data_IF_993092620007
#
_entry.id   IF_993092620007
#
_cell.length_a   1.000
_cell.length_b   1.000
_cell.length_c   1.000
_cell.angle_alpha   90.00
_cell.angle_beta   90.00
_cell.angle_gamma   90.00
#
_symmetry.space_group_name_H-M   'P 1'
#
loop_
_entity.id
_entity.type
_entity.pdbx_description
1 polymer ?
#
# COMPACT_ATOMS: atom_id res chain seq x y z
N UNK A 1 -20.81 22.48 1.30
CA UNK A 1 -19.78 22.92 1.23
C UNK A 1 -18.85 21.20 0.55
N UNK A 2 -18.19 20.94 0.16
CA UNK A 2 -17.83 19.93 -0.18
C UNK A 2 -16.51 19.33 0.64
N UNK A 3 -16.77 18.25 1.22
CA UNK A 3 -15.26 17.48 1.74
C UNK A 3 -14.98 15.93 1.79
N UNK A 4 -14.05 15.78 1.23
CA UNK A 4 -13.51 14.84 0.77
C UNK A 4 -12.67 14.18 1.74
N UNK A 5 -12.70 13.09 2.33
CA UNK A 5 -12.21 11.95 3.26
C UNK A 5 -11.62 10.93 2.44
N UNK A 6 -10.06 11.03 2.09
CA UNK A 6 -9.51 9.76 0.98
C UNK A 6 -8.82 8.76 2.52
N UNK A 7 -9.05 7.38 2.41
CA UNK A 7 -8.11 6.69 2.86
C UNK A 7 -7.62 5.72 1.92
N UNK A 8 -6.44 6.26 1.33
CA UNK A 8 -5.31 5.51 0.89
C UNK A 8 -4.82 4.61 1.32
N UNK A 9 -4.12 3.49 0.69
CA UNK A 9 -3.54 2.32 0.92
C UNK A 9 -2.07 2.62 0.10
N UNK A 10 -1.34 2.96 0.52
CA UNK A 10 0.33 2.64 -0.45
C UNK A 10 1.03 0.84 0.23
N UNK A 11 0.69 -0.18 -1.12
CA UNK A 11 0.69 -1.33 -0.36
C UNK A 11 2.44 -1.68 -0.39
N UNK A 12 3.24 -1.07 -1.06
CA UNK A 12 4.51 -1.04 -0.81
C UNK A 12 4.93 -0.82 0.39
N UNK A 13 4.33 0.13 0.93
CA UNK A 13 5.15 0.40 2.58
C UNK A 13 4.59 -0.50 3.08
N UNK A 14 3.16 -1.15 3.38
CA UNK A 14 2.65 -2.04 3.78
C UNK A 14 2.97 -3.51 4.02
N UNK A 15 3.96 -3.73 2.59
CA UNK A 15 4.58 -5.14 2.67
C UNK A 15 5.92 -4.77 3.00
N UNK A 16 6.92 -4.01 3.15
CA UNK A 16 8.60 -2.79 3.90
C UNK A 16 8.07 -3.19 5.02
N UNK A 17 7.07 -3.01 5.88
CA UNK A 17 6.71 -3.06 7.29
C UNK A 17 6.58 -4.20 7.72
N UNK A 18 5.71 -5.21 6.85
CA UNK A 18 5.53 -6.76 7.35
C UNK A 18 7.11 -7.38 6.91
N UNK A 19 7.82 -7.29 5.93
CA UNK A 19 9.14 -7.97 6.12
C UNK A 19 10.01 -7.76 7.08
N UNK A 20 10.28 -6.21 7.30
CA UNK A 20 10.94 -6.01 8.14
C UNK A 20 10.51 -6.34 9.46
N UNK A 21 9.02 -6.73 9.72
CA UNK A 21 8.84 -7.13 11.39
C UNK A 21 9.07 -8.63 11.06
N UNK A 22 8.74 -9.02 10.14
CA UNK A 22 9.15 -10.63 9.94
C UNK A 22 11.07 -10.93 9.95
N UNK A 23 11.95 -10.17 9.67
CA UNK A 23 13.20 -10.51 9.65
C UNK A 23 13.46 -10.17 11.22
N UNK A 24 12.50 -8.78 12.10
CA UNK A 24 12.98 -8.70 13.44
C UNK A 24 12.95 -9.70 14.23
N UNK A 25 11.26 -10.75 14.09
CA UNK A 25 10.91 -11.77 14.81
C UNK A 25 11.48 -13.25 14.21
N UNK A 26 12.17 -13.11 13.05
CA UNK A 26 13.20 -14.53 12.96
C UNK A 26 14.59 -14.10 13.50
N UNK A 27 14.85 -12.84 13.92
CA UNK A 27 16.20 -12.96 14.99
C UNK A 27 17.31 -13.13 13.42
N UNK A 28 16.94 -12.22 12.63
CA UNK A 28 18.20 -12.41 11.42
C UNK A 28 19.79 -11.46 11.92
N UNK A 29 19.48 -11.02 12.95
CA UNK A 29 20.68 -10.48 13.15
C UNK A 29 21.77 -11.21 13.82
N UNK A 30 21.27 -12.55 14.84
CA UNK A 30 21.86 -13.44 15.30
C UNK A 30 22.74 -14.37 14.86
N UNK A 31 21.69 -14.91 13.32
CA UNK A 31 22.28 -15.22 12.39
C UNK A 31 23.21 -15.26 11.03
N UNK A 32 22.75 -14.00 11.13
CA UNK A 32 24.12 -12.98 10.30
C UNK A 32 24.94 -11.57 11.00
N UNK A 33 25.26 -12.02 11.98
CA UNK A 33 25.88 -11.40 12.94
C UNK A 33 26.80 -10.09 12.32
N UNK A 34 27.23 -9.91 11.08
CA UNK A 34 28.09 -9.16 10.38
C UNK A 34 26.78 -8.56 8.77
N UNK A 35 25.71 -8.77 9.23
CA UNK A 35 24.59 -8.19 7.91
C UNK A 35 23.65 -7.59 8.72
N UNK A 36 23.05 -6.17 8.63
CA UNK A 36 22.03 -5.98 8.50
C UNK A 36 21.29 -5.71 7.21
N UNK A 37 20.08 -6.55 6.63
CA UNK A 37 19.26 -6.61 6.38
C UNK A 37 18.65 -5.65 6.01
N UNK A 38 18.70 -4.45 5.43
CA UNK A 38 17.35 -3.35 4.76
C UNK A 38 16.68 -3.69 4.31
N UNK A 39 15.43 -3.50 4.11
CA UNK A 39 14.20 -3.31 3.95
C UNK A 39 13.80 -2.16 3.54
N UNK A 40 13.27 -2.02 2.24
CA UNK A 40 13.07 -0.34 1.44
C UNK A 40 12.39 -0.50 0.54
N UNK A 41 11.28 0.49 -0.41
CA UNK A 41 10.68 0.68 -1.42
C UNK A 41 11.56 1.67 -2.45
N UNK A 42 12.93 2.02 -1.57
CA UNK A 42 13.73 3.35 -2.14
C UNK A 42 14.93 2.06 -3.00
N UNK A 43 15.45 2.00 -4.28
CA UNK A 43 16.28 0.96 -5.19
C UNK A 43 17.65 1.63 -4.23
N UNK A 44 18.49 0.62 -4.15
CA UNK A 44 20.06 0.91 -3.30
C UNK A 44 20.58 2.07 -4.46
N UNK A 45 20.64 1.26 -5.88
CA UNK A 45 21.42 2.05 -6.69
C UNK A 45 20.64 3.51 -7.09
N UNK A 46 19.39 4.07 -6.92
CA UNK A 46 19.19 5.65 -6.66
C UNK A 46 20.04 6.15 -6.12
N UNK A 47 20.26 5.34 -4.78
CA UNK A 47 21.24 6.42 -3.69
C UNK A 47 22.84 6.13 -3.86
N UNK A 48 23.08 5.60 -5.10
CA UNK A 48 24.56 5.69 -5.42
C UNK A 48 24.49 6.11 -6.96
N UNK A 49 23.85 6.29 -7.50
CA UNK A 49 23.79 6.74 -9.10
C UNK A 49 24.48 7.99 -8.72
N UNK A 50 24.00 9.16 -7.52
CA UNK A 50 24.60 10.81 -8.19
C UNK A 50 26.17 10.58 -8.19
N UNK A 51 26.89 10.07 -7.33
CA UNK A 51 28.15 10.06 -7.08
C UNK A 51 28.92 8.86 -7.26
N UNK A 52 28.39 7.99 -7.73
CA UNK A 52 28.54 6.36 -9.38
C UNK A 52 29.27 5.70 -7.46
N UNK A 53 29.28 6.12 -6.12
CA UNK A 53 29.92 5.53 -5.34
C UNK A 53 29.16 4.40 -4.94
N UNK A 54 30.26 3.41 -4.31
CA UNK A 54 29.79 1.72 -3.40
C UNK A 54 29.28 2.42 -2.31
N UNK A 55 28.37 1.86 -1.88
CA UNK A 55 27.74 1.93 -0.36
C UNK A 55 27.49 0.55 0.41
N UNK A 56 28.43 0.36 0.92
CA UNK A 56 28.11 -1.07 1.57
C UNK A 56 26.88 -1.36 2.53
N UNK A 57 27.16 -0.17 3.38
CA UNK A 57 26.31 -0.25 4.35
C UNK A 57 24.57 -0.55 3.87
N UNK A 58 23.97 -0.21 2.71
CA UNK A 58 22.77 -0.30 2.43
C UNK A 58 22.50 -2.12 2.07
N UNK A 59 23.35 -3.12 1.98
CA UNK A 59 23.36 -4.28 1.46
C UNK A 59 24.14 -4.95 3.05
N UNK A 60 22.97 -6.28 2.31
CA UNK A 60 21.91 -6.63 1.82
C UNK A 60 20.65 -6.12 2.34
N UNK A 61 20.06 -5.51 1.14
CA UNK A 61 18.84 -5.00 1.13
C UNK A 61 17.58 -5.71 0.24
N UNK A 62 16.33 -6.10 0.41
CA UNK A 62 15.39 -6.12 -0.20
C UNK A 62 14.37 -5.15 -0.33
N UNK A 63 14.07 -4.73 -1.86
CA UNK A 63 13.31 -3.90 -1.86
C UNK A 63 12.92 -3.92 -2.48
N UNK A 64 11.48 -3.76 -2.29
CA UNK A 64 9.77 -3.77 -2.35
C UNK A 64 9.35 -2.93 -3.62
N UNK A 65 8.80 -2.95 -4.51
CA UNK A 65 8.24 -1.84 -5.84
C UNK A 65 7.24 -2.42 -6.29
N UNK A 66 6.43 -1.49 -6.75
CA UNK A 66 5.17 -1.88 -7.46
C UNK A 66 5.30 -2.37 -8.90
N UNK A 67 5.45 -2.78 -10.05
CA UNK A 67 5.58 -3.16 -11.13
C UNK A 67 4.96 -2.81 -12.46
N UNK A 68 3.20 -3.05 -11.63
CA UNK A 68 2.43 -2.41 -12.56
C UNK A 68 0.76 -2.07 -11.23
N UNK A 69 0.01 -0.79 -11.90
CA UNK A 69 -1.39 -0.82 -10.97
C UNK A 69 -1.91 -1.15 -11.88
N UNK A 70 -2.99 -1.47 -11.72
CA UNK A 70 -4.40 -1.80 -12.53
C UNK A 70 -5.79 -1.20 -11.73
N UNK A 71 -6.99 -1.23 -12.69
CA UNK A 71 -8.36 -1.33 -12.08
C UNK A 71 -8.57 -3.09 -12.50
N UNK A 72 -9.14 -4.26 -11.98
CA UNK A 72 -9.45 -5.26 -11.81
C UNK A 72 -10.69 -5.37 -12.87
N UNK A 73 -10.38 -5.60 -14.08
CA UNK A 73 -11.28 -5.47 -14.76
C UNK A 73 -12.83 -6.47 -14.63
N UNK A 74 -12.49 -7.31 -14.26
CA UNK A 74 -13.60 -8.55 -13.77
C UNK A 74 -14.73 -8.00 -12.48
N UNK A 75 -14.43 -6.67 -12.20
CA UNK A 75 -15.30 -5.96 -10.70
C UNK A 75 -15.53 -4.54 -11.32
N UNK A 76 -15.37 -4.36 -12.77
CA UNK A 76 -15.95 -3.35 -12.95
C UNK A 76 -17.20 -2.44 -12.86
N UNK A 77 -18.20 -3.57 -12.80
CA UNK A 77 -20.01 -3.33 -12.29
C UNK A 77 -20.19 -3.65 -10.65
N UNK A 78 -19.08 -3.56 -10.21
CA UNK A 78 -19.20 -3.68 -8.64
C UNK A 78 -19.07 -2.51 -8.03
N UNK A 79 -20.16 -1.35 -8.46
CA UNK A 79 -19.93 0.10 -7.93
C UNK A 79 -20.67 -0.51 -6.56
N UNK A 80 -19.57 -0.15 -5.49
CA UNK A 80 -19.84 0.19 -4.02
C UNK A 80 -19.75 1.76 -3.56
N UNK A 81 -21.01 1.86 -3.80
CA UNK A 81 -21.46 3.55 -3.43
C UNK A 81 -22.29 2.94 -2.18
N UNK A 82 -21.88 3.37 -1.08
CA UNK A 82 -22.38 3.35 0.07
C UNK A 82 -23.43 5.02 1.07
N UNK A 83 -23.92 5.05 1.56
CA UNK A 83 -24.67 6.34 2.36
C UNK A 83 -23.37 7.00 3.39
N UNK A 84 -22.85 7.55 3.91
CA UNK A 84 -21.83 8.00 4.71
C UNK A 84 -22.48 8.89 5.49
N UNK A 85 -22.51 8.86 7.06
CA UNK A 85 -23.28 9.61 8.11
C UNK A 85 -21.92 9.73 8.95
N UNK A 86 -21.38 10.82 9.17
CA UNK A 86 -20.39 11.54 9.95
C UNK A 86 -21.09 11.91 11.30
N UNK A 87 -20.83 11.95 12.71
CA UNK A 87 -21.14 12.26 13.17
C UNK A 87 -19.89 13.12 14.43
N UNK A 88 -20.12 13.98 15.39
CA UNK A 88 -18.73 14.60 15.98
C UNK A 88 -18.28 13.52 16.98
N UNK A 89 -18.62 12.61 17.11
CA UNK A 89 -17.74 11.98 17.84
C UNK A 89 -16.81 10.83 17.38
N UNK A 90 -17.03 11.02 15.66
CA UNK A 90 -16.23 9.98 14.82
C UNK A 90 -15.06 10.89 14.34
N UNK A 91 -14.77 12.10 14.66
CA UNK A 91 -13.66 12.88 13.86
C UNK A 91 -12.00 12.24 14.63
N UNK A 92 -12.36 11.71 16.08
CA UNK A 92 -10.83 11.26 16.64
C UNK A 92 -10.32 9.90 15.54
N UNK A 93 -11.73 9.01 15.63
CA UNK A 93 -11.53 7.77 14.91
C UNK A 93 -11.01 7.74 13.36
N UNK A 94 -11.37 9.40 12.35
CA UNK A 94 -11.06 8.88 11.33
C UNK A 94 -9.41 8.06 10.70
N UNK A 95 -8.93 8.74 11.87
CA UNK A 95 -7.32 8.63 11.53
C UNK A 95 -6.49 6.79 11.84
N UNK A 96 -7.55 6.62 12.75
CA UNK A 96 -7.09 5.34 13.55
C UNK A 96 -7.91 4.50 12.30
N UNK A 97 -9.05 4.58 11.51
CA UNK A 97 -9.88 3.95 10.18
C UNK A 97 -9.38 4.24 9.63
N UNK A 98 -7.47 5.14 9.30
CA UNK A 98 -6.55 5.06 8.37
C UNK A 98 -7.25 6.49 6.78
N UNK A 99 -8.12 7.34 7.31
CA UNK A 99 -8.58 8.36 6.54
C UNK A 99 -7.29 9.42 7.05
N UNK A 100 -7.15 9.81 5.44
CA UNK A 100 -5.49 10.53 5.61
C UNK A 100 -6.60 12.08 6.09
N UNK A 101 -5.96 12.45 7.36
CA UNK A 101 -6.97 13.92 8.24
C UNK A 101 -5.44 15.04 8.35
N UNK A 102 -6.04 16.28 7.68
CA UNK A 102 -5.15 17.44 7.99
C UNK A 102 -5.87 18.22 9.02
N UNK A 103 -4.95 18.74 9.94
CA UNK A 103 -4.98 19.77 10.96
C UNK A 103 -6.57 20.61 10.32
N UNK A 104 -6.38 21.36 9.17
CA UNK A 104 -7.13 22.43 8.54
C UNK A 104 -8.18 21.61 8.41
N UNK A 105 -8.16 20.82 8.02
CA UNK A 105 -10.02 19.79 7.55
C UNK A 105 -10.45 18.84 8.69
N UNK A 106 -9.65 18.54 9.51
CA UNK A 106 -10.44 18.40 11.26
C UNK A 106 -10.91 19.79 11.40
N UNK A 107 -10.64 20.93 11.89
CA UNK A 107 -11.22 22.10 12.43
C UNK A 107 -12.23 22.59 11.38
N UNK A 108 -12.34 22.46 10.11
CA UNK A 108 -13.49 22.73 9.27
C UNK A 108 -14.63 21.60 9.63
N UNK A 109 -14.21 20.66 9.87
CA UNK A 109 -15.35 19.49 10.23
C UNK A 109 -16.12 20.02 11.34
N UNK A 110 -14.98 20.34 12.66
CA UNK A 110 -15.64 20.74 13.98
C UNK A 110 -16.50 21.96 13.74
N UNK A 111 -16.07 22.70 13.16
CA UNK A 111 -16.85 24.13 13.00
C UNK A 111 -18.28 23.81 12.01
N UNK A 112 -18.43 22.87 11.25
CA UNK A 112 -19.24 22.46 10.72
C UNK A 112 -20.30 21.03 12.04
N UNK A 113 -19.62 20.92 12.48
CA UNK A 113 -20.62 20.56 13.69
C UNK A 113 -21.17 21.35 14.61
N UNK A 114 -20.45 22.72 14.92
CA UNK A 114 -21.12 23.63 15.75
C UNK A 114 -22.67 24.42 14.92
N UNK A 115 -22.71 23.96 13.68
CA UNK A 115 -24.09 24.09 12.85
C UNK A 115 -24.85 22.98 12.70
N UNK A 116 -24.68 21.88 12.43
CA UNK A 116 -25.42 20.48 12.05
C UNK A 116 -24.63 19.24 13.51
N UNK A 117 -25.66 18.47 13.66
CA UNK A 117 -25.59 17.48 14.41
C UNK A 117 -24.96 16.26 13.50
N UNK A 118 -24.93 16.29 12.35
CA UNK A 118 -24.86 15.24 11.59
C UNK A 118 -24.26 15.62 10.52
N UNK A 119 -23.17 15.23 9.84
CA UNK A 119 -22.77 15.75 8.21
C UNK A 119 -23.01 14.06 7.53
N UNK A 120 -23.88 14.24 6.17
CA UNK A 120 -24.21 13.38 5.70
C UNK A 120 -22.80 13.65 4.05
N UNK A 121 -23.06 12.47 3.42
CA UNK A 121 -22.28 11.92 2.22
C UNK A 121 -22.33 10.26 1.58
N UNK A 122 -21.47 10.63 0.48
CA UNK A 122 -21.42 8.88 -0.13
C UNK A 122 -19.98 8.51 0.32
N UNK A 123 -19.62 7.16 0.77
CA UNK A 123 -18.30 6.79 0.31
C UNK A 123 -18.47 6.15 -0.83
N UNK A 124 -17.45 5.57 -1.27
CA UNK A 124 -16.61 5.16 -2.52
C UNK A 124 -16.04 4.08 -2.60
N UNK A 125 -15.67 2.65 -2.53
CA UNK A 125 -15.02 1.57 -2.86
C UNK A 125 -14.54 1.80 -3.91
N UNK A 126 -13.12 1.28 -3.91
CA UNK A 126 -12.40 1.70 -5.30
C UNK A 126 -11.34 0.45 -5.22
N UNK A 127 -11.67 -0.42 -6.24
CA UNK A 127 -10.52 -1.88 -6.23
C UNK A 127 -9.14 -1.33 -7.36
N UNK A 128 -8.38 -1.97 -6.70
CA UNK A 128 -6.93 -1.90 -6.96
C UNK A 128 -6.08 -3.42 -7.11
N UNK A 129 -5.70 -3.69 -8.60
CA UNK A 129 -4.65 -4.50 -8.70
C UNK A 129 -3.30 -4.22 -8.81
N UNK A 130 -2.32 -4.68 -7.73
CA UNK A 130 -1.10 -4.38 -8.13
C UNK A 130 -0.86 -5.34 -8.57
N UNK A 131 1.29 -5.32 -9.43
CA UNK A 131 2.03 -6.70 -9.04
C UNK A 131 3.38 -5.82 -8.82
N UNK A 132 3.36 -6.60 -7.09
CA UNK A 132 4.32 -6.30 -6.48
C UNK A 132 5.77 -6.86 -6.55
N UNK A 133 6.99 -6.68 -7.08
CA UNK A 133 8.32 -6.70 -7.02
C UNK A 133 8.82 -6.73 -6.07
N UNK A 134 9.98 -8.21 -5.41
CA UNK A 134 10.65 -8.02 -4.20
C UNK A 134 12.29 -8.14 -4.61
N UNK A 135 12.98 -7.13 -5.05
CA UNK A 135 14.45 -7.58 -5.01
C UNK A 135 15.18 -7.71 -4.26
N UNK A 136 16.02 -8.33 -4.47
CA UNK A 136 16.97 -8.88 -3.25
C UNK A 136 18.76 -8.52 -3.83
N UNK A 137 19.48 -7.91 -3.03
CA UNK A 137 20.63 -7.70 -3.58
C UNK A 137 21.66 -7.46 -2.68
N UNK A 138 22.89 -8.33 -3.17
CA UNK A 138 23.90 -8.20 -1.59
C UNK A 138 25.08 -8.46 -2.61
N UNK A 139 26.05 -8.28 -2.31
CA UNK A 139 27.47 -8.74 -2.45
C UNK A 139 27.93 -9.99 -2.14
N UNK A 140 27.22 -10.75 -1.40
CA UNK A 140 27.54 -12.25 -0.69
C UNK A 140 26.21 -13.30 -1.59
N UNK A 141 26.64 -14.13 -2.48
CA UNK A 141 25.52 -14.23 -2.99
C UNK A 141 24.78 -15.97 -2.44
N UNK A 142 25.62 -16.27 -1.32
CA UNK A 142 25.13 -17.73 -0.72
C UNK A 142 23.77 -16.58 0.32
N UNK A 143 24.20 -15.47 0.84
CA UNK A 143 23.29 -14.83 1.90
C UNK A 143 22.24 -14.03 1.13
N UNK A 144 22.26 -13.86 -0.13
CA UNK A 144 21.43 -13.71 -0.72
C UNK A 144 20.33 -14.74 -1.52
N UNK A 145 20.72 -15.99 -2.07
CA UNK A 145 20.15 -16.67 -1.94
C UNK A 145 19.02 -17.73 -0.29
N UNK A 146 19.96 -17.20 0.60
CA UNK A 146 19.14 -17.36 1.78
C UNK A 146 17.95 -16.71 1.91
N UNK A 147 18.53 -15.17 1.91
CA UNK A 147 17.37 -14.05 1.79
C UNK A 147 15.85 -14.06 0.71
N UNK A 148 16.31 -15.32 -0.39
CA UNK A 148 15.30 -15.55 -1.49
C UNK A 148 14.27 -16.07 -1.35
N UNK A 149 14.90 -17.59 0.13
CA UNK A 149 14.08 -18.34 0.23
C UNK A 149 13.00 -17.98 1.54
N UNK A 150 13.85 -17.28 2.34
CA UNK A 150 13.49 -16.65 3.37
C UNK A 150 12.48 -15.59 3.05
N UNK A 151 12.15 -14.74 2.10
CA UNK A 151 11.06 -14.05 1.42
C UNK A 151 9.77 -14.94 1.37
N UNK A 152 10.47 -15.87 0.04
CA UNK A 152 9.64 -16.72 -1.08
C UNK A 152 8.34 -17.39 0.24
N UNK A 153 9.50 -18.00 1.58
CA UNK A 153 8.77 -18.77 2.21
C UNK A 153 7.39 -17.67 3.07
N UNK A 154 8.05 -16.30 3.31
CA UNK A 154 7.11 -15.55 4.24
C UNK A 154 6.00 -15.41 2.75
N UNK A 155 6.00 -14.53 1.93
CA UNK A 155 5.48 -14.41 1.01
C UNK A 155 4.41 -15.64 1.09
N UNK A 156 4.48 -17.25 0.90
CA UNK A 156 3.87 -17.70 0.50
C UNK A 156 2.63 -18.54 1.56
N UNK A 157 3.23 -17.75 2.72
CA UNK A 157 2.93 -18.35 4.12
C UNK A 157 2.43 -17.47 5.08
N UNK A 158 3.06 -16.61 6.04
CA UNK A 158 3.05 -15.53 7.05
C UNK A 158 2.93 -14.22 6.71
N UNK A 159 2.88 -13.97 5.35
CA UNK A 159 2.60 -12.76 5.18
C UNK A 159 0.70 -12.35 5.16
N UNK A 160 0.24 -13.45 5.47
CA UNK A 160 -1.28 -13.35 5.12
C UNK A 160 -1.73 -12.70 6.51
N UNK A 161 -0.60 -13.77 7.81
CA UNK A 161 -0.75 -13.07 9.26
C UNK A 161 -0.43 -11.60 9.38
N UNK A 162 0.90 -11.28 8.86
CA UNK A 162 1.54 -9.97 8.26
C UNK A 162 0.37 -8.55 8.15
N UNK A 163 -0.53 -9.18 7.47
CA UNK A 163 -1.77 -8.04 6.76
C UNK A 163 -2.92 -8.33 7.19
N UNK A 164 -3.29 -8.98 8.52
CA UNK A 164 -4.09 -9.49 8.97
C UNK A 164 -4.93 -7.77 9.43
N UNK A 165 -4.32 -6.93 9.69
CA UNK A 165 -5.58 -5.45 9.98
C UNK A 165 -5.46 -5.34 8.64
N UNK A 166 -4.70 -5.02 7.63
CA UNK A 166 -4.70 -4.49 6.40
C UNK A 166 -6.02 -4.96 5.34
N UNK A 167 -6.03 -6.02 5.75
CA UNK A 167 -7.08 -7.34 5.57
C UNK A 167 -8.87 -6.91 5.97
N UNK A 168 -9.32 -6.32 6.91
CA UNK A 168 -9.49 -6.04 7.73
C UNK A 168 -10.06 -4.85 7.05
N UNK A 169 -9.23 -3.73 7.27
CA UNK A 169 -9.49 -2.27 6.49
C UNK A 169 -9.24 -1.99 5.27
N UNK A 170 -9.04 -2.72 4.44
CA UNK A 170 -8.66 -2.50 3.15
C UNK A 170 -8.89 -3.58 1.70
N UNK A 171 -9.03 -4.93 2.31
CA UNK A 171 -9.59 -5.77 1.91
C UNK A 171 -8.41 -6.15 0.74
N UNK A 172 -7.11 -5.88 1.61
CA UNK A 172 -5.64 -6.86 1.05
C UNK A 172 -5.70 -8.23 1.11
N UNK A 173 -5.93 -8.62 -0.31
CA UNK A 173 -5.13 -10.28 -1.07
C UNK A 173 -4.08 -10.06 -1.67
N UNK A 174 -3.41 -11.67 -1.78
CA UNK A 174 -1.87 -11.73 -2.09
C UNK A 174 -2.59 -13.23 -2.21
N UNK A 175 -2.10 -12.93 -4.14
CA UNK A 175 -2.16 -14.89 -4.66
C UNK A 175 -0.84 -15.14 -4.47
N UNK A 176 -1.10 -16.40 -3.81
CA UNK A 176 0.06 -16.89 -3.97
C UNK A 176 0.60 -17.72 -4.87
N UNK A 177 -0.58 -18.12 -6.09
CA UNK A 177 -0.17 -18.99 -7.47
C UNK A 177 0.32 -17.44 -8.07
N UNK A 178 0.45 -16.71 -7.98
CA UNK A 178 0.82 -15.64 -8.91
C UNK A 178 2.07 -15.54 -8.56
N UNK A 179 2.90 -16.05 -7.51
CA UNK A 179 4.69 -15.90 -6.55
C UNK A 179 4.94 -16.52 -8.03
N UNK A 180 5.98 -15.50 -7.92
CA UNK A 180 6.73 -15.84 -9.40
C UNK A 180 8.31 -15.29 -9.10
N UNK A 181 9.47 -15.82 -9.42
CA UNK A 181 11.33 -15.69 -9.17
C UNK A 181 11.95 -16.37 -10.02
N UNK A 182 13.49 -15.12 -9.57
CA UNK A 182 14.61 -15.61 -10.73
C UNK A 182 15.51 -15.61 -9.30
N UNK A 183 15.82 -16.61 -9.41
CA UNK A 183 16.92 -16.75 -7.95
C UNK A 183 18.12 -16.35 -8.51
N UNK A 184 18.29 -16.25 -10.09
CA UNK A 184 20.23 -16.27 -10.10
C UNK A 184 20.09 -15.39 -11.73
N UNK A 185 21.11 -14.73 -11.85
CA UNK A 185 21.19 -14.86 -13.69
C UNK A 185 21.30 -13.38 -13.00
N UNK A 186 20.52 -12.63 -12.08
CA UNK A 186 20.99 -11.23 -12.35
C UNK A 186 22.02 -10.41 -11.37
N UNK A 187 23.09 -9.42 -12.06
CA UNK A 187 24.04 -8.78 -11.21
C UNK A 187 23.97 -7.50 -11.99
N UNK A 188 24.74 -6.71 -11.24
CA UNK A 188 24.73 -5.43 -11.17
C UNK A 188 26.48 -5.26 -10.77
N UNK A 189 27.36 -4.33 -11.89
CA UNK A 189 28.78 -4.33 -12.04
C UNK A 189 29.20 -2.95 -12.16
N UNK A 190 28.20 -1.37 -11.98
CA UNK A 190 27.94 -0.54 -12.45
C UNK A 190 29.22 0.11 -11.20
N UNK A 191 29.27 -0.22 -9.60
CA UNK A 191 29.74 0.41 -8.65
C UNK A 191 31.13 -0.18 -8.58
N UNK A 192 31.65 -0.60 -9.08
CA UNK A 192 33.02 -1.30 -8.99
C UNK A 192 33.22 -2.83 -8.27
N UNK A 193 32.12 -3.46 -7.77
CA UNK A 193 31.77 -4.46 -6.79
C UNK A 193 30.66 -4.78 -7.65
N UNK A 194 31.00 -6.46 -7.38
CA UNK A 194 29.38 -7.42 -7.93
C UNK A 194 28.71 -7.62 -6.90
N UNK A 195 27.53 -6.99 -7.11
CA UNK A 195 26.35 -7.25 -6.56
C UNK A 195 25.04 -8.10 -7.33
N UNK A 196 24.86 -9.26 -6.60
CA UNK A 196 24.24 -10.54 -7.09
C UNK A 196 22.82 -10.06 -6.68
N UNK A 197 21.40 -10.00 -7.34
CA UNK A 197 20.60 -10.18 -7.38
C UNK A 197 19.67 -11.11 -7.55
N UNK A 198 18.33 -11.21 -7.20
CA UNK A 198 17.58 -11.96 -7.54
C UNK A 198 15.81 -11.19 -7.05
N UNK A 199 14.58 -11.78 -8.07
CA UNK A 199 13.75 -11.41 -7.93
C UNK A 199 12.34 -11.95 -7.59
N UNK A 200 11.50 -11.79 -7.12
CA UNK A 200 10.09 -12.18 -6.60
C UNK A 200 8.76 -11.49 -7.64
N UNK A 201 7.70 -11.82 -7.80
CA UNK A 201 7.17 -10.99 -7.70
C UNK A 201 5.82 -12.15 -7.83
N UNK A 202 4.48 -10.84 -7.61
CA UNK A 202 3.47 -11.82 -7.41
C UNK A 202 2.16 -10.06 -7.21
N UNK A 203 0.65 -10.70 -7.23
CA UNK A 203 -0.19 -10.17 -7.56
C UNK A 203 -0.78 -9.65 -6.50
N UNK A 204 -1.42 -8.44 -5.73
CA UNK A 204 -2.42 -8.07 -4.88
C UNK A 204 -3.87 -7.53 -5.36
N UNK A 205 -4.91 -7.70 -4.66
CA UNK A 205 -5.58 -6.74 -4.45
C UNK A 205 -6.04 -6.20 -3.36
N UNK A 206 -6.32 -4.94 -3.50
CA UNK A 206 -7.18 -4.52 -2.19
C UNK A 206 -7.69 -2.91 -2.41
N UNK A 207 -8.27 -2.75 -1.46
CA UNK A 207 -9.19 -1.43 -1.60
C UNK A 207 -9.19 -0.01 -1.06
N UNK A 208 -9.26 1.09 -1.73
CA UNK A 208 -9.09 2.16 -1.20
C UNK A 208 -10.79 3.28 -1.08
N UNK A 209 -10.64 3.90 -0.41
CA UNK A 209 -11.85 4.57 -0.32
C UNK A 209 -12.17 5.67 -0.30
N UNK A 210 -12.86 6.26 -0.83
CA UNK A 210 -13.08 8.07 -0.81
C UNK A 210 -14.48 8.28 -0.19
N UNK A 211 -15.00 8.95 0.79
CA UNK A 211 -15.72 9.47 1.33
C UNK A 211 -16.25 10.75 1.03
N UNK A 212 -17.53 11.17 0.33
CA UNK A 212 -17.41 12.73 -0.29
C UNK A 212 -18.51 13.21 0.88
N UNK A 213 -18.13 14.44 2.08
CA UNK A 213 -19.09 14.71 3.00
C UNK A 213 -20.08 16.15 1.88
N UNK A 214 -21.37 16.50 1.52
CA UNK A 214 -21.98 17.26 1.12
C UNK A 214 -22.66 18.64 2.31
N UNK A 215 -22.56 19.02 2.39
CA UNK A 215 -22.81 19.68 3.35
C UNK A 215 -24.57 20.61 3.18
N UNK A 216 -24.73 20.09 2.10
CA UNK A 216 -26.05 20.33 1.57
C UNK A 216 -26.71 19.29 1.96
N UNK A 217 -26.08 17.96 2.01
CA UNK A 217 -27.33 16.80 2.36
C UNK A 217 -28.11 16.68 3.39
N UNK A 218 -29.04 16.65 3.79
CA UNK A 218 -29.90 16.23 5.39
C UNK A 218 -30.59 15.17 5.05
N UNK A 219 -29.67 13.91 5.40
CA UNK A 219 -30.36 12.63 5.99
C UNK A 219 -31.23 11.75 4.98
N UNK A 220 -32.11 12.35 4.13
CA UNK A 220 -33.56 12.21 3.39
C UNK A 220 -33.18 12.18 1.85
N UNK A 221 -32.31 12.38 1.72
CA UNK A 221 -31.97 12.11 -0.21
C UNK A 221 -31.54 10.81 -0.12
N UNK A 222 -31.86 9.86 -1.29
CA UNK A 222 -31.41 9.07 -2.31
C UNK A 222 -30.22 9.89 -2.92
N UNK A 223 -29.28 9.61 -2.33
CA UNK A 223 -28.27 10.16 -3.38
C UNK A 223 -27.72 9.58 -4.68
N UNK A 224 -28.82 9.60 -5.58
CA UNK A 224 -28.48 9.58 -7.17
C UNK A 224 -27.56 9.99 -8.05
N UNK A 225 -26.09 9.74 -7.94
CA UNK A 225 -25.46 10.18 -8.71
C UNK A 225 -24.96 10.00 -10.19
N UNK A 226 -25.95 9.01 -10.90
CA UNK A 226 -25.96 9.15 -12.02
C UNK A 226 -26.88 9.93 -12.42
N UNK A 227 -27.11 11.05 -13.30
CA UNK A 227 -27.41 12.32 -13.88
C UNK A 227 -27.87 13.60 -12.84
N UNK A 228 -26.70 13.80 -13.29
CA UNK A 228 -26.56 15.37 -13.12
C UNK A 228 -26.06 16.32 -14.36
N UNK A 229 -25.37 14.88 -15.50
CA UNK A 229 -24.72 14.83 -16.72
C UNK A 229 -25.43 14.19 -18.27
N UNK A 230 -26.83 13.76 -17.32
CA UNK A 230 -27.43 12.42 -18.57
C UNK A 230 -28.80 13.01 -18.81
N UNK A 231 -29.36 14.09 -18.30
CA UNK A 231 -31.28 14.21 -18.30
C UNK A 231 -31.08 15.46 -19.38
N UNK A 232 -31.00 15.60 -20.44
CA UNK A 232 -31.10 16.67 -21.97
C UNK A 232 -30.42 18.10 -21.77
N UNK A 233 -30.55 18.18 -23.36
CA UNK A 233 -30.72 17.98 -24.32
C UNK A 233 -29.81 17.60 -25.15
N UNK A 234 -30.46 16.67 -26.10
CA UNK A 234 -30.85 16.52 -27.88
C UNK A 234 -30.88 17.67 -28.45
N UNK A 235 -30.02 17.37 -29.88
CA UNK A 235 -30.10 18.12 -30.83
C UNK A 235 -31.53 18.60 -31.05
#
# INVERSE_FOLDING_TARGET
MLYFLNRPLILEHVIVKAFDDYFKALRTQEYYRNWSIHVTNEHPFSLMIPDFTYNASIFPCVVVSTESDEKPSELMNLVESSFFILEKTDIPLLEEEGYALCDELKKDLENEFAKKEKLCGVSRVIRRRERISIEIWSENIQLKNELYEMCRLFLAGGIKDALAEYRKKNNVVIFDNTIQGDRSGNFNYDFGVKLAGSRLSFNADYFIEQSIIDTKIDGNKNIIWEVIDNVKGSK
#
